data_IF_747560744699
#
_entry.id   IF_747560744699
#
_cell.length_a   1.000
_cell.length_b   1.000
_cell.length_c   1.000
_cell.angle_alpha   90.00
_cell.angle_beta   90.00
_cell.angle_gamma   90.00
#
_symmetry.space_group_name_H-M   'P 1'
#
loop_
_entity.id
_entity.type
_entity.pdbx_description
1 polymer ?
#
# COMPACT_ATOMS: atom_id res chain seq x y z
N UNK A 1 -12.98 -4.64 -6.62
CA UNK A 1 -11.92 -3.07 -6.69
C UNK A 1 -10.82 -3.10 -7.46
N UNK A 2 -10.54 -2.45 -8.53
CA UNK A 2 -9.27 -2.50 -9.03
C UNK A 2 -8.34 -1.01 -8.89
N UNK A 3 -7.45 -1.10 -8.57
CA UNK A 3 -6.32 -0.14 -8.88
C UNK A 3 -5.23 0.47 -9.41
N UNK A 4 -5.01 1.48 -10.26
CA UNK A 4 -4.07 1.80 -11.11
C UNK A 4 -2.98 2.56 -10.62
N UNK A 5 -1.50 2.78 -10.49
CA UNK A 5 -0.80 3.43 -9.95
C UNK A 5 -0.38 4.34 -10.82
N UNK A 6 -0.52 5.96 -10.74
CA UNK A 6 0.48 6.71 -11.49
C UNK A 6 1.14 7.42 -10.62
N UNK A 7 2.60 7.49 -10.59
CA UNK A 7 3.52 8.23 -9.95
C UNK A 7 2.97 7.45 -8.51
N UNK A 8 3.03 8.86 -7.43
CA UNK A 8 2.91 8.29 -6.14
C UNK A 8 1.01 8.51 -6.05
N UNK A 9 0.18 8.49 -6.90
CA UNK A 9 -1.15 8.69 -6.89
C UNK A 9 -2.01 7.02 -7.01
N UNK A 10 -2.74 6.49 -6.43
CA UNK A 10 -3.41 5.61 -6.31
C UNK A 10 -4.63 6.04 -6.92
N UNK A 11 -5.53 5.13 -8.45
CA UNK A 11 -6.49 5.61 -9.03
C UNK A 11 -7.99 4.40 -8.76
N UNK A 12 -8.86 4.38 -8.08
CA UNK A 12 -9.70 3.38 -8.13
C UNK A 12 -10.24 3.41 -9.55
N UNK A 13 -10.66 2.25 -10.06
CA UNK A 13 -10.89 2.19 -11.31
C UNK A 13 -12.66 2.18 -11.25
N UNK A 14 -13.29 1.93 -10.43
CA UNK A 14 -14.81 1.29 -10.12
C UNK A 14 -15.39 3.17 -9.47
N UNK A 15 -14.44 3.76 -8.45
CA UNK A 15 -15.16 4.88 -7.88
C UNK A 15 -14.83 5.98 -8.45
N UNK A 16 -13.75 6.00 -9.12
CA UNK A 16 -12.77 7.27 -9.93
C UNK A 16 -11.97 8.02 -8.50
N UNK A 17 -11.89 7.75 -7.50
CA UNK A 17 -11.15 8.17 -5.98
C UNK A 17 -9.60 8.35 -6.45
N UNK A 18 -8.90 9.10 -6.26
CA UNK A 18 -7.53 9.37 -6.00
C UNK A 18 -7.12 9.06 -4.44
N UNK A 19 -6.74 7.98 -4.23
CA UNK A 19 -6.04 7.40 -2.90
C UNK A 19 -4.49 8.03 -2.91
N UNK A 20 -3.71 8.40 -1.78
CA UNK A 20 -2.23 8.72 -1.69
C UNK A 20 -2.03 7.46 -1.30
N UNK A 21 -0.91 7.01 -0.68
CA UNK A 21 0.06 5.26 -0.38
C UNK A 21 -0.47 5.46 0.82
N UNK A 22 -1.13 6.28 1.71
CA UNK A 22 -1.88 5.98 3.30
C UNK A 22 -2.88 5.80 2.94
N UNK A 23 -3.86 5.67 2.01
CA UNK A 23 -5.53 5.37 1.92
C UNK A 23 -5.95 6.30 2.03
N UNK A 24 -5.31 7.66 2.24
CA UNK A 24 -6.59 8.84 2.48
C UNK A 24 -6.96 9.26 0.71
N UNK A 25 -8.16 9.41 0.54
CA UNK A 25 -8.98 9.54 -0.83
C UNK A 25 -8.81 11.25 -0.72
N UNK A 26 -7.76 11.67 -1.84
CA UNK A 26 -7.59 13.26 -2.25
C UNK A 26 -8.52 13.91 -2.76
N UNK A 27 -8.91 13.02 -3.79
CA UNK A 27 -9.84 13.88 -5.20
C UNK A 27 -10.62 12.22 -5.67
N UNK A 28 -12.23 12.99 -5.97
CA UNK A 28 -13.06 12.26 -6.05
C UNK A 28 -14.34 11.85 -5.51
N UNK A 29 -14.94 10.96 -5.93
CA UNK A 29 -16.21 10.22 -4.65
C UNK A 29 -15.95 10.54 -3.47
N UNK A 30 -14.92 9.46 -3.10
CA UNK A 30 -14.58 9.24 -1.93
C UNK A 30 -13.48 10.30 -1.10
N UNK A 31 -13.55 11.44 -1.81
CA UNK A 31 -12.57 12.72 -1.42
C UNK A 31 -12.55 12.66 0.67
N UNK A 32 -11.55 12.99 1.39
CA UNK A 32 -11.65 12.92 3.07
C UNK A 32 -11.90 11.88 3.58
N UNK A 33 -12.26 10.63 2.70
CA UNK A 33 -12.36 9.37 3.48
C UNK A 33 -11.14 8.63 3.78
N UNK A 34 -10.92 7.53 4.49
CA UNK A 34 -9.47 7.02 4.52
C UNK A 34 -9.64 5.09 4.27
N UNK A 35 -9.33 4.58 3.63
CA UNK A 35 -9.58 2.96 3.54
C UNK A 35 -9.09 2.47 4.61
N UNK A 36 -10.17 1.20 4.72
CA UNK A 36 -9.69 0.26 6.21
C UNK A 36 -8.22 -0.43 5.82
N UNK A 37 -7.56 -0.10 6.98
CA UNK A 37 -6.04 -0.73 6.71
C UNK A 37 -6.14 -1.99 7.26
N UNK A 38 -5.45 -3.02 6.50
CA UNK A 38 -5.28 -4.15 6.82
C UNK A 38 -4.03 -4.51 7.49
N UNK A 39 -4.50 -5.48 8.22
CA UNK A 39 -2.96 -6.11 8.75
C UNK A 39 -1.80 -5.85 8.27
N UNK A 40 -0.68 -5.03 8.42
CA UNK A 40 0.49 -5.05 7.54
C UNK A 40 1.73 -4.62 8.77
N UNK A 41 2.96 -4.68 8.22
CA UNK A 41 3.85 -3.93 9.15
C UNK A 41 4.87 -3.42 8.30
N UNK A 42 5.24 -2.25 8.74
CA UNK A 42 7.10 -1.92 8.22
C UNK A 42 8.01 -2.83 9.14
N UNK A 43 8.78 -3.73 8.27
CA UNK A 43 9.88 -4.50 8.87
C UNK A 43 11.13 -4.09 8.65
N UNK A 44 12.81 -4.21 9.03
CA UNK A 44 13.53 -4.00 8.35
C UNK A 44 13.50 -5.44 8.21
N UNK A 45 14.32 -5.92 7.29
CA UNK A 45 14.55 -7.03 6.75
C UNK A 45 14.92 -7.99 7.69
N UNK A 46 16.30 -7.92 8.25
CA UNK A 46 16.78 -8.45 9.29
C UNK A 46 15.93 -8.58 10.46
N UNK A 47 14.92 -8.00 10.73
CA UNK A 47 14.26 -8.45 11.98
C UNK A 47 12.70 -9.33 11.28
N UNK A 48 12.31 -8.84 10.24
CA UNK A 48 11.59 -9.88 9.51
C UNK A 48 12.65 -11.34 9.59
N UNK A 49 13.82 -11.61 8.88
CA UNK A 49 14.31 -12.76 9.54
C UNK A 49 14.68 -13.39 10.23
N UNK A 50 14.72 -13.14 11.58
CA UNK A 50 14.81 -13.43 13.09
C UNK A 50 13.64 -13.91 13.32
N UNK A 51 11.89 -13.20 13.20
CA UNK A 51 11.09 -13.93 13.43
C UNK A 51 10.21 -15.08 12.03
N UNK A 52 10.78 -15.03 10.87
CA UNK A 52 9.83 -15.56 9.71
C UNK A 52 11.58 -16.27 9.16
N UNK A 53 12.05 -16.97 9.45
CA UNK A 53 13.26 -18.22 8.67
C UNK A 53 13.11 -18.37 7.70
N UNK A 54 12.13 -18.73 7.39
CA UNK A 54 11.62 -19.54 5.87
C UNK A 54 11.62 -18.01 4.84
N UNK A 55 11.61 -17.17 5.27
CA UNK A 55 11.65 -16.01 4.22
C UNK A 55 12.76 -16.11 2.94
N UNK A 56 13.01 -15.99 2.26
CA UNK A 56 14.05 -15.58 1.43
C UNK A 56 14.31 -14.27 1.23
N UNK A 57 15.53 -14.15 1.38
CA UNK A 57 16.39 -12.72 1.07
C UNK A 57 16.84 -12.33 -0.40
N UNK A 58 16.88 -11.40 -0.90
CA UNK A 58 17.13 -11.20 -1.69
C UNK A 58 17.97 -9.75 -1.87
N UNK A 59 19.27 -10.00 -2.10
CA UNK A 59 20.21 -8.64 -2.07
C UNK A 59 20.34 -8.35 -3.51
N UNK A 60 21.06 -7.30 -3.57
CA UNK A 60 21.63 -6.46 -4.91
C UNK A 60 23.03 -7.32 -5.13
N UNK A 61 23.31 -7.33 -6.28
CA UNK A 61 24.32 -8.05 -6.93
C UNK A 61 25.44 -6.63 -7.48
#
# INVERSE_FOLDING_TARGET
MTFVTDGDKIRDAETGTVWDIFGHGIEGALAGQKLAPIAHGDYFWFAWAAFRPDSEVYGIK
#
